data_IF_856650339428
#
_entry.id   IF_856650339428
#
_cell.length_a   1.000
_cell.length_b   1.000
_cell.length_c   1.000
_cell.angle_alpha   90.00
_cell.angle_beta   90.00
_cell.angle_gamma   90.00
#
_symmetry.space_group_name_H-M   'P 1'
#
loop_
_entity.id
_entity.type
_entity.pdbx_description
1 polymer ?
#
# COMPACT_ATOMS: atom_id res chain seq x y z
N UNK A 1 5.32 12.60 14.18
CA UNK A 1 3.51 13.60 14.49
C UNK A 1 2.21 12.63 13.34
N UNK A 2 2.42 12.72 12.33
CA UNK A 2 1.88 12.36 11.30
C UNK A 2 1.44 11.05 11.22
N UNK A 3 2.60 9.93 11.60
CA UNK A 3 2.45 8.56 11.52
C UNK A 3 1.82 7.98 12.39
N UNK A 4 1.92 8.93 13.74
CA UNK A 4 1.11 8.21 14.83
C UNK A 4 -0.54 8.87 14.94
N UNK A 5 -0.73 9.75 14.39
CA UNK A 5 -2.14 10.22 14.31
C UNK A 5 -2.93 9.51 13.19
N UNK A 6 -1.98 9.23 12.38
CA UNK A 6 -2.96 8.06 10.92
C UNK A 6 -2.96 6.33 11.93
N UNK A 7 -1.89 6.01 12.70
CA UNK A 7 -1.61 4.73 13.40
C UNK A 7 -3.04 5.30 14.45
N UNK A 8 -3.27 5.98 15.19
CA UNK A 8 -4.05 6.30 16.07
C UNK A 8 -5.98 5.66 15.49
N UNK A 9 -5.88 7.13 14.30
CA UNK A 9 -7.15 6.91 13.39
C UNK A 9 -7.87 5.52 12.79
N UNK A 10 -6.24 4.95 12.33
CA UNK A 10 -6.54 3.50 12.05
C UNK A 10 -7.34 2.45 12.42
N UNK A 11 -6.49 2.26 14.27
CA UNK A 11 -6.67 1.68 15.42
C UNK A 11 -8.21 2.45 15.77
N UNK A 12 -8.41 3.24 15.74
CA UNK A 12 -10.05 3.60 16.18
C UNK A 12 -11.13 3.05 15.10
N UNK A 13 -10.93 3.68 13.89
CA UNK A 13 -11.61 2.93 12.20
C UNK A 13 -11.84 1.35 12.53
N UNK A 14 -10.67 0.40 12.51
CA UNK A 14 -10.56 -0.84 12.25
C UNK A 14 -11.58 -1.58 13.61
N UNK A 15 -11.38 -0.42 15.04
CA UNK A 15 -12.58 -0.65 16.17
C UNK A 15 -13.84 -0.38 16.07
N UNK A 16 -14.58 0.52 15.03
CA UNK A 16 -15.49 0.25 15.06
C UNK A 16 -16.11 -0.21 14.25
N UNK A 17 -15.71 -1.43 13.64
CA UNK A 17 -16.02 -2.40 12.58
C UNK A 17 -15.42 -3.85 12.87
N UNK A 18 -14.64 -4.42 13.59
CA UNK A 18 -14.27 -5.63 14.22
C UNK A 18 -13.91 -5.38 16.32
N UNK A 19 -14.18 -6.01 16.94
CA UNK A 19 -14.44 -6.15 18.42
C UNK A 19 -12.80 -6.98 18.76
N UNK A 20 -11.92 -7.59 17.78
CA UNK A 20 -10.91 -8.69 17.74
C UNK A 20 -9.70 -8.39 17.41
N UNK A 21 -9.02 -8.80 18.16
CA UNK A 21 -7.57 -8.28 17.73
C UNK A 21 -7.43 -8.75 15.86
N UNK A 22 -6.16 -8.12 15.10
CA UNK A 22 -5.89 -8.67 13.68
C UNK A 22 -5.07 -10.21 14.02
N UNK A 23 -5.54 -11.08 13.94
CA UNK A 23 -4.59 -12.39 13.45
C UNK A 23 -3.99 -12.72 12.80
N UNK A 24 -2.86 -12.51 12.52
CA UNK A 24 -1.51 -12.74 11.31
C UNK A 24 -0.51 -13.93 11.78
N UNK A 25 0.61 -14.55 10.89
CA UNK A 25 1.52 -15.43 11.45
C UNK A 25 2.70 -14.70 11.38
N UNK A 26 2.69 -14.72 13.14
CA UNK A 26 3.60 -14.16 13.66
C UNK A 26 5.15 -14.32 13.13
N UNK A 27 5.29 -15.62 13.13
CA UNK A 27 6.53 -16.19 12.37
C UNK A 27 7.17 -15.59 10.89
N UNK A 28 5.99 -15.86 10.20
CA UNK A 28 5.92 -15.07 8.48
C UNK A 28 6.16 -13.75 9.08
N UNK A 29 5.53 -12.63 9.54
CA UNK A 29 6.02 -11.83 9.98
C UNK A 29 7.52 -11.19 10.30
N UNK A 30 7.94 -11.84 11.28
CA UNK A 30 9.79 -11.88 11.64
C UNK A 30 10.47 -12.41 10.47
N UNK A 31 9.99 -13.38 9.64
CA UNK A 31 10.92 -13.66 8.62
C UNK A 31 10.99 -12.37 7.32
N UNK A 32 9.90 -12.09 7.37
CA UNK A 32 9.97 -10.72 6.71
C UNK A 32 10.59 -9.16 7.19
N UNK A 33 10.83 -9.13 8.54
CA UNK A 33 11.34 -8.00 8.61
C UNK A 33 12.72 -7.19 8.65
N UNK A 34 13.68 -8.29 8.11
CA UNK A 34 14.93 -7.84 7.39
C UNK A 34 14.70 -8.06 6.22
N UNK A 35 13.79 -8.40 5.54
CA UNK A 35 13.79 -7.89 4.14
C UNK A 35 12.88 -6.67 3.70
N UNK A 36 12.00 -6.28 4.36
CA UNK A 36 11.50 -5.37 4.34
C UNK A 36 12.13 -3.51 4.96
N UNK A 37 12.46 -3.86 5.55
CA UNK A 37 14.08 -2.62 6.42
C UNK A 37 15.06 -2.95 5.08
N UNK A 38 15.35 -4.01 4.45
CA UNK A 38 16.68 -3.86 3.25
C UNK A 38 16.39 -3.72 2.26
N UNK A 39 15.32 -3.70 1.84
CA UNK A 39 15.24 -3.87 0.27
C UNK A 39 13.81 -3.30 -0.03
N UNK A 40 14.01 -2.97 -1.39
CA UNK A 40 12.75 -2.22 -1.65
C UNK A 40 11.79 -3.29 -1.92
N UNK A 41 10.44 -3.15 -1.33
CA UNK A 41 9.08 -4.44 -0.94
C UNK A 41 7.67 -3.45 -1.46
N UNK A 42 7.08 -4.52 -2.42
CA UNK A 42 5.84 -4.06 -2.64
C UNK A 42 4.50 -5.11 -1.79
N UNK A 43 3.78 -4.55 -0.97
CA UNK A 43 2.82 -5.04 -0.29
C UNK A 43 1.40 -5.25 -1.37
N UNK A 44 1.26 -6.64 -1.73
CA UNK A 44 0.09 -6.45 -2.99
C UNK A 44 -1.21 -7.07 -2.10
N UNK A 45 -2.24 -6.44 -1.71
CA UNK A 45 -3.01 -7.06 -0.92
C UNK A 45 -4.82 -6.96 -1.67
N UNK A 46 -5.57 -7.93 -1.46
CA UNK A 46 -6.92 -8.41 -1.76
C UNK A 46 -7.63 -7.02 -1.34
N UNK A 47 -8.40 -6.42 -2.23
CA UNK A 47 -10.13 -5.87 -1.94
C UNK A 47 -11.29 -5.99 -1.62
N UNK A 48 -11.20 -6.11 -0.46
CA UNK A 48 -12.70 -6.68 -0.43
C UNK A 48 -13.59 -5.49 0.77
N UNK A 49 -13.47 -4.75 1.28
CA UNK A 49 -13.65 -3.83 2.29
C UNK A 49 -13.05 -2.69 2.35
N UNK A 50 -13.44 -1.42 2.49
CA UNK A 50 -12.79 -0.24 2.63
C UNK A 50 -11.78 -0.48 3.90
N UNK A 51 -11.99 -0.91 5.19
CA UNK A 51 -10.71 -1.01 6.01
C UNK A 51 -9.53 -2.02 5.76
N UNK A 52 -9.51 -2.62 4.09
CA UNK A 52 -8.50 -3.39 3.72
C UNK A 52 -6.86 -2.51 3.76
N UNK A 53 -7.09 -1.49 3.56
CA UNK A 53 -6.21 -0.47 3.34
C UNK A 53 -5.61 -0.27 4.73
N UNK A 54 -6.40 -0.45 5.92
CA UNK A 54 -5.65 0.05 7.18
C UNK A 54 -5.37 -1.04 7.79
N UNK A 55 -5.74 -2.37 7.62
CA UNK A 55 -4.77 -3.62 7.85
C UNK A 55 -3.58 -3.90 7.97
N UNK A 56 -3.64 -3.32 6.79
CA UNK A 56 -1.94 -3.58 6.23
C UNK A 56 -0.79 -2.85 7.04
N UNK A 57 -1.23 -1.79 7.24
CA UNK A 57 -0.26 -0.69 7.82
C UNK A 57 -0.80 -0.61 9.67
N UNK A 58 -1.75 -0.68 9.40
CA UNK A 58 -1.56 -1.35 11.29
C UNK A 58 -0.90 -2.26 11.73
N UNK A 59 -0.92 -3.60 10.82
CA UNK A 59 -0.22 -4.63 11.18
C UNK A 59 1.37 -4.11 11.06
N UNK A 60 1.95 -3.97 10.05
CA UNK A 60 3.25 -2.80 10.22
C UNK A 60 3.71 -1.74 10.94
N UNK A 61 2.75 -1.21 11.57
CA UNK A 61 2.78 -0.14 12.75
C UNK A 61 3.10 -1.21 13.50
N UNK A 62 2.41 -2.15 14.65
CA UNK A 62 1.98 -2.88 15.74
C UNK A 62 3.64 -3.47 15.91
N UNK A 63 4.00 -3.93 14.78
CA UNK A 63 5.21 -4.72 14.75
C UNK A 63 6.36 -3.48 14.27
N UNK A 64 6.31 -2.85 14.22
CA UNK A 64 7.71 -1.59 14.42
C UNK A 64 8.32 -1.98 12.99
N UNK A 65 7.11 -2.14 12.01
CA UNK A 65 7.85 -2.03 10.61
C UNK A 65 8.01 -0.57 9.83
N UNK A 66 8.47 -0.46 8.92
CA UNK A 66 8.32 0.92 8.18
C UNK A 66 6.95 1.03 7.72
N UNK A 67 6.40 2.20 7.84
CA UNK A 67 5.28 2.45 7.02
C UNK A 67 5.13 2.34 5.51
N UNK A 68 4.00 1.49 5.28
CA UNK A 68 4.16 1.51 3.70
C UNK A 68 3.56 2.95 3.03
N UNK A 69 4.20 3.27 1.50
CA UNK A 69 3.33 4.33 1.03
C UNK A 69 2.54 3.78 0.36
N UNK A 70 0.73 4.15 0.35
CA UNK A 70 -0.21 3.58 -0.08
C UNK A 70 -0.59 4.16 -0.90
N UNK A 71 -0.74 3.07 -1.98
CA UNK A 71 -1.57 3.88 -3.58
C UNK A 71 -2.66 3.73 -4.13
N UNK A 72 -3.41 5.16 -3.82
CA UNK A 72 -4.47 5.15 -3.80
C UNK A 72 -5.10 5.79 -4.79
N UNK A 73 -6.59 5.89 -4.80
CA UNK A 73 -7.31 6.47 -6.42
C UNK A 73 -7.50 7.74 -5.87
N UNK A 74 -7.64 8.63 -6.85
CA UNK A 74 -7.61 10.11 -6.19
C UNK A 74 -8.64 10.40 -5.91
N UNK A 75 -10.21 10.08 -6.11
CA UNK A 75 -11.27 10.18 -5.07
C UNK A 75 -11.19 9.80 -3.41
N UNK A 76 -9.91 9.09 -3.58
CA UNK A 76 -9.68 9.26 -1.97
C UNK A 76 -9.27 10.73 -0.94
N UNK A 77 -9.24 11.75 -2.01
CA UNK A 77 -8.45 12.77 -1.59
C UNK A 77 -9.38 14.03 -1.47
N UNK A 78 -10.26 13.94 0.14
CA UNK A 78 -11.37 14.85 0.05
C UNK A 78 -11.10 15.06 1.39
N UNK A 79 -11.27 16.76 1.58
CA UNK A 79 -10.96 17.56 3.12
C UNK A 79 -10.95 16.78 4.28
N UNK A 80 -10.22 16.75 4.92
CA UNK A 80 -9.49 15.82 5.94
C UNK A 80 -9.19 14.88 5.91
N UNK A 81 -9.71 14.01 5.56
CA UNK A 81 -9.13 12.60 4.95
C UNK A 81 -8.12 12.36 4.67
N UNK A 82 -8.09 13.09 3.08
CA UNK A 82 -7.27 13.28 1.96
C UNK A 82 -5.25 14.08 2.49
N UNK A 83 -6.02 14.72 3.47
CA UNK A 83 -4.90 15.30 4.21
C UNK A 83 -4.31 14.58 5.06
N UNK A 84 -4.88 14.11 5.32
CA UNK A 84 -3.89 12.72 6.60
C UNK A 84 -3.56 11.63 6.10
N UNK A 85 -3.91 10.81 5.10
CA UNK A 85 -3.74 10.21 4.35
C UNK A 85 -2.11 10.76 3.56
N UNK A 86 -2.44 11.88 3.16
CA UNK A 86 -1.17 11.89 2.32
C UNK A 86 0.07 12.60 3.17
N UNK A 87 -0.18 13.19 4.50
CA UNK A 87 0.81 13.14 5.06
C UNK A 87 1.30 11.95 5.95
N UNK A 88 0.50 10.76 6.09
CA UNK A 88 0.77 9.46 6.33
C UNK A 88 1.46 8.68 5.21
N UNK A 89 1.60 9.34 3.95
CA UNK A 89 2.80 8.64 2.73
C UNK A 89 1.53 8.02 1.84
N UNK A 90 0.20 8.40 1.65
CA UNK A 90 -0.49 8.05 0.87
C UNK A 90 -0.37 8.37 -0.67
N UNK A 91 -0.25 8.10 -1.99
CA UNK A 91 0.07 8.21 -3.51
C UNK A 91 -1.21 8.33 -3.80
N UNK A 92 -2.17 9.62 -4.25
CA UNK A 92 -3.00 9.70 -4.92
C UNK A 92 -2.93 9.72 -6.32
N UNK A 93 -3.61 8.50 -6.98
CA UNK A 93 -3.13 8.28 -8.63
C UNK A 93 -4.93 8.64 -9.13
N UNK A 94 -4.63 8.93 -10.70
CA UNK A 94 -5.56 9.46 -11.26
C UNK A 94 -6.12 8.45 -12.04
N UNK A 95 -7.34 8.29 -11.94
CA UNK A 95 -8.39 6.85 -12.96
C UNK A 95 -7.84 7.08 -14.02
N UNK A 96 -6.92 7.80 -14.90
CA UNK A 96 -6.88 7.63 -16.31
C UNK A 96 -6.09 9.09 -16.35
N UNK A 97 -5.05 8.31 -17.10
CA UNK A 97 -3.58 9.60 -17.85
C UNK A 97 -3.61 8.84 -18.80
N UNK A 98 -4.05 8.03 -19.43
CA UNK A 98 -4.06 7.78 -20.36
C UNK A 98 -2.81 8.37 -21.85
N UNK A 99 -2.91 9.81 -21.69
CA UNK A 99 -2.81 10.80 -22.75
C UNK A 99 -1.72 11.73 -22.15
N UNK A 100 -1.39 11.35 -20.77
CA UNK A 100 -0.67 12.37 -20.20
C UNK A 100 0.88 11.93 -20.00
N UNK A 101 2.00 12.15 -20.89
CA UNK A 101 3.33 11.59 -21.01
C UNK A 101 3.61 12.06 -20.07
N UNK A 102 3.30 13.06 -19.75
CA UNK A 102 4.49 14.04 -18.33
C UNK A 102 4.08 13.32 -17.14
N UNK A 103 2.16 13.10 -16.53
CA UNK A 103 2.35 12.23 -15.69
C UNK A 103 2.77 11.04 -15.22
N UNK A 104 3.30 10.04 -16.39
CA UNK A 104 3.50 8.77 -16.88
C UNK A 104 5.17 9.10 -16.43
N UNK A 105 5.54 10.17 -16.89
CA UNK A 105 7.11 10.12 -16.47
C UNK A 105 7.09 10.25 -15.37
N UNK A 106 6.82 11.14 -14.44
CA UNK A 106 6.75 11.65 -13.11
C UNK A 106 6.49 10.86 -12.16
N UNK A 107 5.02 10.26 -12.59
CA UNK A 107 5.19 8.80 -12.12
C UNK A 107 5.97 7.79 -11.59
N UNK A 108 6.47 7.12 -13.09
CA UNK A 108 7.76 6.76 -13.02
C UNK A 108 9.12 6.61 -12.16
N UNK A 109 9.38 8.06 -12.33
CA UNK A 109 10.71 8.54 -11.55
C UNK A 109 10.25 8.74 -9.95
N UNK A 110 9.16 9.00 -9.59
CA UNK A 110 8.58 8.89 -8.00
C UNK A 110 8.89 7.37 -7.57
N UNK A 111 7.85 6.74 -8.53
CA UNK A 111 8.66 5.32 -7.87
C UNK A 111 10.02 4.88 -8.12
N UNK A 112 10.67 4.97 -8.59
CA UNK A 112 12.05 5.09 -8.88
C UNK A 112 12.49 5.29 -7.68
N UNK A 113 12.77 6.67 -7.23
CA UNK A 113 12.67 7.12 -5.79
C UNK A 113 12.39 6.63 -4.72
N UNK A 114 11.32 6.14 -4.84
CA UNK A 114 10.85 5.13 -3.41
C UNK A 114 11.79 4.03 -3.37
N UNK A 115 11.60 3.35 -4.39
CA UNK A 115 12.56 2.16 -4.50
C UNK A 115 14.15 2.09 -4.28
N UNK A 116 14.76 3.18 -4.74
CA UNK A 116 16.00 3.82 -4.49
C UNK A 116 16.17 3.73 -3.12
N UNK A 117 14.98 4.28 -2.31
CA UNK A 117 15.12 4.62 -0.68
C UNK A 117 14.80 4.03 0.00
N UNK A 118 14.55 2.31 -0.56
CA UNK A 118 13.78 1.55 -0.06
C UNK A 118 12.33 1.59 0.78
N UNK A 119 11.71 2.55 0.65
CA UNK A 119 10.31 2.75 1.08
C UNK A 119 9.61 1.79 0.31
N UNK A 120 8.58 0.86 1.67
CA UNK A 120 7.79 0.15 1.09
C UNK A 120 6.41 0.26 0.45
N UNK A 121 5.83 0.07 -0.46
CA UNK A 121 5.16 0.94 -0.98
C UNK A 121 3.54 -0.36 -0.98
N UNK A 122 2.06 -0.34 -0.97
CA UNK A 122 1.66 -1.20 -0.79
C UNK A 122 0.10 -0.60 -1.98
N UNK A 123 -0.82 -1.30 -2.46
CA UNK A 123 -1.98 -1.44 -2.84
C UNK A 123 -2.71 -2.60 -3.31
N UNK A 124 -3.90 -2.18 -3.32
CA UNK A 124 -4.66 -3.21 -3.77
C UNK A 124 -4.72 -3.82 -5.43
N UNK A 125 -3.92 -5.04 -5.36
CA UNK A 125 -3.52 -5.50 -6.70
C UNK A 125 -4.57 -5.59 -7.85
N UNK A 126 -6.36 -5.61 -7.21
CA UNK A 126 -7.19 -5.78 -7.92
C UNK A 126 -7.66 -4.52 -8.67
N UNK A 127 -7.10 -3.33 -8.23
CA UNK A 127 -7.36 -1.84 -8.24
C UNK A 127 -8.88 -1.34 -7.94
N UNK A 128 -9.50 -2.46 -7.63
CA UNK A 128 -11.24 -1.86 -7.35
C UNK A 128 -11.57 -3.00 -6.00
N UNK A 129 -12.62 -2.45 -5.45
CA UNK A 129 -12.93 -3.30 -4.22
C UNK A 129 -13.63 -4.46 -4.67
N UNK A 130 -13.86 -5.60 -4.64
CA UNK A 130 -14.85 -6.86 -4.90
C UNK A 130 -16.09 -6.75 -3.61
N UNK A 131 -17.61 -6.74 -4.72
CA UNK A 131 -18.29 -6.21 -3.73
C UNK A 131 -19.17 -7.69 -3.59
N UNK A 132 -18.78 -8.75 -4.13
CA UNK A 132 -19.73 -10.01 -4.01
C UNK A 132 -18.33 -10.78 -3.14
N UNK A 133 -17.19 -10.23 -2.24
CA UNK A 133 -16.12 -11.42 -1.59
C UNK A 133 -15.28 -11.84 -2.45
N UNK A 134 -15.71 -12.42 -4.19
CA UNK A 134 -14.11 -13.13 -4.93
C UNK A 134 -13.42 -12.06 -5.18
N UNK A 135 -12.50 -12.93 -5.08
CA UNK A 135 -11.11 -12.47 -5.97
C UNK A 135 -11.34 -11.74 -6.89
N UNK A 136 -10.98 -10.58 -8.22
CA UNK A 136 -11.24 -9.73 -8.74
C UNK A 136 -10.09 -9.96 -9.38
N UNK A 137 -10.10 -10.27 -11.00
CA UNK A 137 -8.74 -10.22 -12.04
C UNK A 137 -8.12 -8.64 -11.57
N UNK A 138 -6.56 -9.17 -11.79
CA UNK A 138 -5.42 -8.55 -11.25
C UNK A 138 -5.65 -7.11 -12.13
N UNK A 139 -4.95 -6.03 -11.89
CA UNK A 139 -4.71 -4.54 -12.53
C UNK A 139 -3.23 -4.81 -12.57
N UNK A 140 -2.55 -5.32 -13.45
CA UNK A 140 -0.93 -4.30 -13.90
C UNK A 140 -0.53 -3.66 -13.86
N UNK A 141 -1.47 -2.38 -14.32
CA UNK A 141 -1.01 -1.11 -14.93
C UNK A 141 -0.55 -0.49 -13.64
N UNK A 142 -0.15 -0.64 -12.45
CA UNK A 142 0.92 -0.18 -11.48
C UNK A 142 1.79 -0.86 -11.43
N UNK A 143 2.03 -2.19 -11.35
CA UNK A 143 3.30 -3.22 -11.27
C UNK A 143 3.72 -2.65 -12.48
N UNK A 144 3.29 -2.25 -13.35
CA UNK A 144 4.19 -2.41 -14.98
C UNK A 144 4.94 -0.92 -14.62
N UNK A 145 4.58 -0.08 -14.44
CA UNK A 145 5.36 1.32 -13.45
C UNK A 145 6.47 0.81 -12.66
N UNK A 146 6.07 -0.24 -11.73
CA UNK A 146 6.73 -0.34 -10.85
C UNK A 146 8.39 -1.01 -11.79
N UNK A 147 7.93 -2.24 -12.54
CA UNK A 147 8.71 -2.77 -13.40
C UNK A 147 9.61 -2.15 -14.00
N UNK A 148 9.20 -1.27 -14.45
CA UNK A 148 9.61 0.00 -15.94
C UNK A 148 10.63 0.89 -14.81
N UNK A 149 10.13 1.73 -13.49
CA UNK A 149 11.18 1.93 -12.75
C UNK A 149 11.98 1.49 -12.15
N UNK A 150 12.33 -0.20 -11.90
CA UNK A 150 12.87 -0.95 -11.45
C UNK A 150 14.24 -0.70 -12.16
N UNK A 151 14.11 -1.08 -13.67
CA UNK A 151 14.84 -1.13 -14.79
C UNK A 151 15.56 0.19 -14.87
N UNK A 152 15.17 1.00 -14.90
CA UNK A 152 15.83 2.59 -14.98
C UNK A 152 16.39 2.83 -13.50
N UNK A 153 15.22 3.06 -12.40
CA UNK A 153 16.67 3.34 -10.79
C UNK A 153 17.45 1.74 -10.63
N UNK A 154 17.61 1.22 -11.32
CA UNK A 154 18.61 -0.07 -10.84
C UNK A 154 18.97 -0.97 -9.70
N UNK A 155 17.60 -0.68 -9.78
CA UNK A 155 17.01 -1.74 -7.86
C UNK A 155 16.70 -2.63 -7.94
N UNK A 156 17.94 -3.01 -7.49
CA UNK A 156 18.04 -4.71 -7.45
C UNK A 156 17.26 -5.21 -6.31
N UNK A 157 16.97 -6.91 -5.97
CA UNK A 157 16.38 -7.59 -4.75
C UNK A 157 15.05 -6.82 -4.06
N UNK A 158 14.17 -6.66 -5.68
CA UNK A 158 12.83 -6.08 -5.56
C UNK A 158 12.00 -7.24 -5.13
N UNK A 159 11.76 -7.26 -3.53
CA UNK A 159 10.37 -8.08 -3.22
C UNK A 159 8.88 -7.77 -4.06
N UNK A 160 8.06 -9.14 -3.80
CA UNK A 160 6.74 -8.49 -4.01
C UNK A 160 5.76 -9.47 -3.21
N UNK A 161 5.37 -8.99 -2.24
CA UNK A 161 4.67 -10.11 -0.91
C UNK A 161 3.27 -9.76 -0.73
N UNK A 162 2.78 -10.95 -1.52
CA UNK A 162 1.39 -10.70 -1.55
C UNK A 162 0.48 -11.25 0.11
N UNK A 163 -0.55 -10.08 0.27
CA UNK A 163 -0.79 -9.97 1.12
C UNK A 163 -2.82 -10.50 1.60
N UNK A 164 -2.89 -12.14 2.27
CA UNK A 164 -3.85 -12.04 1.59
C UNK A 164 -5.19 -11.59 3.41
N UNK A 165 -6.01 -10.92 2.61
CA UNK A 165 -6.63 -10.44 4.63
C UNK A 165 -8.26 -11.21 4.13
N UNK A 166 -8.54 -11.93 4.91
CA UNK A 166 -9.92 -12.38 5.63
C UNK A 166 -10.40 -11.93 6.86
N UNK A 167 -11.76 -12.36 6.47
CA UNK A 167 -12.89 -11.46 7.56
C UNK A 167 -13.45 -13.20 8.28
N UNK A 168 -13.63 -13.26 8.93
CA UNK A 168 -14.61 -14.13 9.95
C UNK A 168 -15.95 -13.65 10.55
#
# INVERSE_FOLDING_TARGET
FWLDVYARFNTYCLGLGYEEDIVYDRAALEELRDVVRNNPCMLLWTHKTYLDGMVVPKVMWDNDFPMPHMFGGANMNFPGLGHLLHRAGAIFIKRSFRDNELYKLTLRHYIGYLMEKRFPMNWAFEGTRSRMGKLMPPRYGLLKYVLEACHTAQAENIHIIPVSINYD
#
